data_IF_278927233938
#
_entry.id   IF_278927233938
#
_cell.length_a   1.000
_cell.length_b   1.000
_cell.length_c   1.000
_cell.angle_alpha   90.00
_cell.angle_beta   90.00
_cell.angle_gamma   90.00
#
_symmetry.space_group_name_H-M   'P 1'
#
loop_
_entity.id
_entity.type
_entity.pdbx_description
1 polymer ?
#
# COMPACT_ATOMS: atom_id res chain seq x y z
N UNK A 1 -1.81 -58.07 3.09
CA UNK A 1 -2.53 -56.81 2.30
C UNK A 1 -2.20 -55.60 2.43
N UNK A 2 -1.47 -55.18 1.37
CA UNK A 2 -1.11 -53.96 1.94
C UNK A 2 -2.08 -52.80 1.28
N UNK A 3 -2.41 -51.98 1.99
CA UNK A 3 -3.84 -51.28 2.16
C UNK A 3 -3.70 -49.99 1.67
N UNK A 4 -4.13 -49.80 0.29
CA UNK A 4 -3.81 -48.55 -0.68
C UNK A 4 -4.54 -47.09 -0.31
N UNK A 5 -5.38 -47.22 0.35
CA UNK A 5 -6.14 -46.16 1.00
C UNK A 5 -5.27 -45.41 1.91
N UNK A 6 -4.06 -45.63 2.79
CA UNK A 6 -3.42 -44.76 3.64
C UNK A 6 -2.51 -44.11 2.64
N UNK A 7 -2.33 -44.20 0.87
CA UNK A 7 -1.40 -43.83 0.40
C UNK A 7 -2.21 -42.38 -0.58
N UNK A 8 -3.48 -43.31 -0.65
CA UNK A 8 -4.92 -42.45 -1.34
C UNK A 8 -5.16 -41.38 -0.25
N UNK A 9 -5.35 -41.49 1.24
CA UNK A 9 -5.54 -40.30 2.43
C UNK A 9 -4.06 -39.50 2.50
N UNK A 10 -3.04 -40.16 2.09
CA UNK A 10 -2.26 -39.21 2.49
C UNK A 10 -1.38 -38.00 1.12
N UNK A 11 -2.09 -38.21 -0.25
CA UNK A 11 -2.09 -38.14 -1.10
C UNK A 11 -3.35 -36.55 -1.17
N UNK A 12 -4.87 -37.19 -0.77
CA UNK A 12 -5.64 -36.36 -0.20
C UNK A 12 -5.56 -34.84 0.20
N UNK A 13 -4.44 -35.36 1.65
CA UNK A 13 -4.26 -34.40 2.60
C UNK A 13 -2.84 -33.26 1.90
N UNK A 14 -1.86 -33.80 1.34
CA UNK A 14 -1.09 -33.05 0.85
C UNK A 14 -1.80 -32.01 -0.32
N UNK A 15 -2.66 -32.74 -1.00
CA UNK A 15 -3.39 -32.06 -2.00
C UNK A 15 -4.56 -30.59 -1.10
N UNK A 16 -4.86 -31.31 -0.43
CA UNK A 16 -5.97 -30.57 0.56
C UNK A 16 -4.55 -29.11 1.01
N UNK A 17 -3.59 -29.87 1.76
CA UNK A 17 -3.30 -28.68 2.74
C UNK A 17 -2.32 -28.05 1.38
N UNK A 18 -1.82 -28.50 0.26
CA UNK A 18 -1.37 -27.41 -0.70
C UNK A 18 -2.68 -26.34 -1.55
N UNK A 19 -3.64 -26.75 -1.66
CA UNK A 19 -4.63 -25.69 -2.10
C UNK A 19 -5.42 -25.02 -0.84
N UNK A 20 -4.99 -24.79 0.40
CA UNK A 20 -5.03 -24.10 1.38
C UNK A 20 -3.69 -22.82 1.10
N UNK A 21 -2.94 -23.27 0.72
CA UNK A 21 -1.91 -21.92 0.39
C UNK A 21 -1.80 -20.78 -0.50
N UNK A 22 -2.85 -21.02 -1.18
CA UNK A 22 -2.92 -19.89 -2.80
C UNK A 22 -4.26 -18.56 -1.95
N UNK A 23 -4.82 -18.77 -1.06
CA UNK A 23 -5.71 -17.86 -0.59
C UNK A 23 -4.82 -16.60 0.41
N UNK A 24 -3.92 -16.54 0.49
CA UNK A 24 -2.75 -16.14 1.45
C UNK A 24 -2.18 -15.27 1.32
N UNK A 25 -2.40 -14.62 -0.20
CA UNK A 25 -1.03 -13.87 -0.65
C UNK A 25 -1.41 -12.22 -1.28
N UNK A 26 -1.81 -11.76 0.12
CA UNK A 26 -2.44 -10.19 0.44
C UNK A 26 -1.31 -9.55 1.12
N UNK A 27 -0.12 -9.15 0.01
CA UNK A 27 1.47 -8.85 0.31
C UNK A 27 1.27 -7.59 -0.74
N UNK A 28 0.85 -6.89 -1.32
CA UNK A 28 0.79 -5.72 -1.93
C UNK A 28 -0.04 -4.87 -2.07
N UNK A 29 -0.19 -4.47 -1.22
CA UNK A 29 -0.87 -2.50 -1.00
C UNK A 29 0.24 -1.70 -0.12
N UNK A 30 1.54 -1.78 -0.16
CA UNK A 30 2.49 -0.89 0.98
C UNK A 30 1.49 0.25 0.15
N UNK A 31 1.16 1.18 1.62
CA UNK A 31 0.82 2.22 1.27
C UNK A 31 1.68 3.40 2.13
N UNK A 32 2.35 4.55 1.93
CA UNK A 32 3.14 5.38 2.38
C UNK A 32 2.50 6.37 3.02
N UNK A 33 3.42 6.94 3.63
CA UNK A 33 3.20 8.58 3.94
C UNK A 33 4.20 9.43 3.29
N UNK A 34 3.57 10.49 2.70
CA UNK A 34 4.47 11.88 2.24
C UNK A 34 3.97 13.26 3.16
N UNK A 35 4.92 13.42 3.68
CA UNK A 35 5.04 14.84 4.30
C UNK A 35 6.04 15.64 3.54
N UNK A 36 6.06 16.95 3.69
CA UNK A 36 6.59 17.87 2.98
C UNK A 36 6.14 19.81 3.72
N UNK A 37 6.95 21.09 2.93
CA UNK A 37 6.47 21.73 3.06
C UNK A 37 6.59 22.78 2.31
N UNK A 38 5.65 23.60 2.09
CA UNK A 38 5.29 24.68 0.69
C UNK A 38 5.82 25.65 1.02
N UNK A 39 6.73 26.79 0.25
CA UNK A 39 7.20 27.70 0.69
C UNK A 39 7.05 28.69 -0.11
N UNK A 40 7.07 30.17 -0.62
CA UNK A 40 7.31 31.18 -1.05
C UNK A 40 8.86 31.34 -1.78
N UNK A 41 8.98 32.45 -2.45
CA UNK A 41 10.47 33.22 -2.79
C UNK A 41 10.96 33.52 -1.16
N UNK A 42 10.45 33.71 -0.12
CA UNK A 42 10.90 34.30 1.30
C UNK A 42 11.22 32.93 2.12
N UNK A 43 11.12 31.78 1.97
CA UNK A 43 10.49 30.97 2.76
C UNK A 43 9.04 30.91 3.41
N UNK A 44 8.47 31.67 3.62
CA UNK A 44 7.22 31.65 4.25
C UNK A 44 6.40 30.53 3.79
N UNK A 45 5.84 29.81 4.61
CA UNK A 45 4.68 28.33 4.89
C UNK A 45 3.36 29.14 3.91
N UNK A 46 2.98 29.11 2.47
CA UNK A 46 1.53 28.93 2.37
C UNK A 46 0.35 28.15 2.68
N UNK A 47 -0.24 28.69 2.83
CA UNK A 47 -1.42 27.80 3.66
C UNK A 47 -2.75 27.99 2.84
N UNK A 48 -3.02 26.05 2.77
CA UNK A 48 -4.64 26.35 1.83
C UNK A 48 -4.08 26.02 0.39
N UNK A 49 -2.84 25.48 0.25
CA UNK A 49 -2.23 24.69 -0.97
C UNK A 49 -2.88 23.71 -0.97
N UNK A 50 -4.08 23.37 -1.69
CA UNK A 50 -3.61 21.40 -2.76
C UNK A 50 -2.64 21.18 -3.09
N UNK A 51 -2.33 19.78 -2.77
CA UNK A 51 -1.05 18.87 -2.69
C UNK A 51 -2.13 17.94 -3.22
N UNK A 52 -1.70 16.99 -4.70
CA UNK A 52 -2.62 16.08 -4.56
C UNK A 52 -1.20 14.75 -5.42
N UNK A 53 -1.37 13.80 -5.23
CA UNK A 53 -0.33 12.66 -5.56
C UNK A 53 -0.50 12.04 -7.16
N UNK A 54 0.13 12.38 -7.69
CA UNK A 54 0.15 12.24 -9.16
C UNK A 54 -0.27 10.27 -9.40
N UNK A 55 -1.21 10.21 -10.34
CA UNK A 55 -1.38 8.95 -10.40
C UNK A 55 -2.58 8.49 -8.98
N UNK A 56 -2.91 9.18 -8.49
CA UNK A 56 -4.09 8.63 -7.29
C UNK A 56 -4.80 9.70 -7.04
N UNK A 57 -5.89 9.02 -6.35
CA UNK A 57 -6.93 10.49 -5.33
C UNK A 57 -6.52 10.61 -4.31
N UNK A 58 -5.55 10.23 -4.04
CA UNK A 58 -5.38 10.91 -2.03
C UNK A 58 -4.24 12.41 -2.52
N UNK A 59 -4.95 13.63 -1.86
CA UNK A 59 -4.15 14.23 -2.16
C UNK A 59 -4.49 14.86 -0.33
N UNK A 60 -4.25 16.51 0.16
CA UNK A 60 -4.12 16.54 1.35
C UNK A 60 -4.03 18.57 0.85
N UNK A 61 -4.74 19.72 1.76
CA UNK A 61 -4.24 20.89 2.10
C UNK A 61 -2.65 20.99 3.36
N UNK A 62 -2.30 22.09 2.56
CA UNK A 62 -1.32 22.45 3.29
C UNK A 62 -1.60 23.35 4.56
N UNK A 63 -1.39 23.28 5.85
CA UNK A 63 -1.84 23.82 6.94
C UNK A 63 -1.05 25.60 6.98
N UNK A 64 -1.47 25.96 8.36
CA UNK A 64 -0.62 27.38 8.62
C UNK A 64 0.48 28.21 8.01
N UNK A 65 1.05 26.79 8.47
CA UNK A 65 2.77 26.69 8.33
C UNK A 65 3.48 26.42 6.87
N UNK A 66 2.47 25.89 6.16
CA UNK A 66 2.78 25.54 4.97
C UNK A 66 3.02 24.04 4.74
N UNK A 67 2.89 23.52 5.84
CA UNK A 67 3.17 21.97 5.88
C UNK A 67 2.16 21.13 5.54
N UNK A 68 2.57 19.73 5.03
CA UNK A 68 1.45 19.06 4.65
C UNK A 68 2.06 17.61 5.28
N UNK A 69 1.00 16.64 5.17
CA UNK A 69 0.96 14.97 5.40
C UNK A 69 0.06 14.50 4.52
N UNK A 70 0.45 13.84 4.11
CA UNK A 70 -0.77 13.11 3.13
C UNK A 70 -0.41 11.16 3.10
N UNK A 71 -1.35 10.38 3.76
CA UNK A 71 -1.34 8.98 4.14
C UNK A 71 -1.87 8.31 2.93
N UNK A 72 -1.41 7.11 2.95
CA UNK A 72 -2.28 6.46 2.26
C UNK A 72 -1.61 6.17 0.69
N UNK A 73 -0.56 6.82 0.64
CA UNK A 73 -0.39 6.46 -1.18
C UNK A 73 0.14 5.08 -1.41
N UNK A 74 -0.19 4.91 -2.30
CA UNK A 74 0.41 3.68 -3.29
C UNK A 74 1.55 3.50 -3.16
N UNK A 75 2.54 2.52 -2.73
CA UNK A 75 3.63 2.15 -3.30
C UNK A 75 4.02 2.04 -5.05
N UNK A 76 4.76 2.83 -5.26
CA UNK A 76 5.24 3.26 -6.60
C UNK A 76 5.98 4.22 -6.67
N UNK A 77 6.35 4.78 -8.17
CA UNK A 77 6.87 5.91 -8.29
C UNK A 77 5.75 7.16 -8.54
N UNK A 78 5.10 8.05 -7.65
CA UNK A 78 4.18 8.96 -8.09
C UNK A 78 5.34 10.00 -8.09
N UNK A 79 4.54 11.18 -9.29
CA UNK A 79 5.14 12.34 -9.56
C UNK A 79 4.45 13.09 -8.86
N UNK A 80 5.29 14.10 -7.82
CA UNK A 80 4.06 15.11 -7.31
C UNK A 80 4.21 16.61 -8.03
N UNK A 81 3.02 16.94 -8.33
CA UNK A 81 3.02 18.36 -9.02
C UNK A 81 2.30 19.22 -8.42
#
# INVERSE_FOLDING_TARGET
MKQPYLAKLRFLLFVLFGLTTVLGAWAQTGTGTVSGRVTDAKNEGIPGVTVLVDGTSVGGSTNADGTYTISGVPAGTPEIV
#
